data_IF_610125824545
#
_entry.id   IF_610125824545
#
_cell.length_a   1.000
_cell.length_b   1.000
_cell.length_c   1.000
_cell.angle_alpha   90.00
_cell.angle_beta   90.00
_cell.angle_gamma   90.00
#
_symmetry.space_group_name_H-M   'P 1'
#
loop_
_entity.id
_entity.type
_entity.pdbx_description
1 polymer ?
#
# COMPACT_ATOMS: atom_id res chain seq x y z
N UNK A 1 -1.85 -9.11 3.43
CA UNK A 1 -1.72 -8.90 5.43
C UNK A 1 -1.47 -7.18 5.31
N UNK A 2 0.16 -7.08 5.29
CA UNK A 2 1.23 -5.55 5.13
C UNK A 2 0.63 -4.76 4.88
N UNK A 3 0.01 -4.48 3.78
CA UNK A 3 -0.76 -3.42 3.09
C UNK A 3 -1.57 -2.12 4.56
N UNK A 4 -2.53 -3.25 5.02
CA UNK A 4 -3.66 -2.61 5.96
C UNK A 4 -2.59 -2.30 7.14
N UNK A 5 -1.62 -2.31 7.39
CA UNK A 5 -1.17 -1.98 8.95
C UNK A 5 -0.30 -0.70 8.40
N UNK A 6 -0.06 -0.33 7.04
CA UNK A 6 0.88 0.68 7.14
C UNK A 6 0.16 2.10 7.79
N UNK A 7 -1.33 2.38 7.52
CA UNK A 7 -1.89 3.34 8.27
C UNK A 7 -1.40 3.53 9.49
N UNK A 8 -1.57 2.46 10.02
CA UNK A 8 -1.74 2.13 11.94
C UNK A 8 -0.57 2.84 12.34
N UNK A 9 0.56 2.87 11.50
CA UNK A 9 2.02 2.85 11.85
C UNK A 9 2.13 4.81 12.00
N UNK A 10 1.54 5.01 11.46
CA UNK A 10 1.50 6.89 12.01
C UNK A 10 1.10 6.90 13.61
N UNK A 11 0.08 6.05 13.69
CA UNK A 11 -0.08 6.19 15.05
C UNK A 11 0.88 5.68 16.26
N UNK A 12 1.30 4.26 16.01
CA UNK A 12 2.34 3.40 16.91
C UNK A 12 3.58 4.35 16.78
N UNK A 13 4.14 5.49 16.14
CA UNK A 13 4.97 6.24 16.10
C UNK A 13 5.28 7.66 16.81
N UNK A 14 3.41 8.14 16.82
CA UNK A 14 3.27 9.24 18.02
C UNK A 14 3.33 9.13 19.29
N UNK A 15 4.71 9.59 19.87
CA UNK A 15 4.83 9.82 21.61
C UNK A 15 6.26 8.62 21.79
N UNK A 16 6.94 8.11 20.98
CA UNK A 16 8.03 7.42 20.88
C UNK A 16 8.93 8.20 20.31
N UNK A 17 10.25 7.58 20.90
CA UNK A 17 11.70 8.41 20.47
C UNK A 17 12.07 7.75 19.01
N UNK A 18 12.87 8.60 17.97
CA UNK A 18 12.88 8.07 16.89
C UNK A 18 13.90 6.56 17.13
N UNK A 19 14.02 6.87 18.05
CA UNK A 19 15.08 5.44 18.01
C UNK A 19 14.41 4.10 18.31
N UNK A 20 13.12 4.46 18.55
CA UNK A 20 11.81 3.24 18.84
C UNK A 20 11.38 2.83 17.13
N UNK A 21 11.39 3.79 16.32
CA UNK A 21 11.25 3.72 15.07
C UNK A 21 11.25 2.46 14.45
N UNK A 22 12.60 1.80 14.14
CA UNK A 22 12.72 0.59 13.66
C UNK A 22 12.62 -0.98 14.40
N UNK A 23 12.45 -0.66 15.58
CA UNK A 23 11.90 -1.34 16.71
C UNK A 23 10.07 -1.74 16.31
N UNK A 24 9.54 -0.62 16.18
CA UNK A 24 7.90 -0.41 16.16
C UNK A 24 7.65 -1.07 14.43
N UNK A 25 8.49 -0.42 13.89
CA UNK A 25 8.60 -0.97 12.06
C UNK A 25 8.58 -2.24 12.00
N UNK A 26 10.05 -3.27 12.92
CA UNK A 26 10.39 -4.44 12.53
C UNK A 26 9.30 -5.50 12.99
N UNK A 27 8.47 -4.45 14.31
CA UNK A 27 7.15 -5.67 14.80
C UNK A 27 6.13 -6.07 13.88
N UNK A 28 6.47 -4.98 12.95
CA UNK A 28 4.98 -5.32 11.70
C UNK A 28 5.59 -6.00 10.60
N UNK A 29 6.31 -6.51 10.75
CA UNK A 29 7.14 -7.68 9.78
C UNK A 29 6.70 -6.70 8.36
N UNK A 30 7.22 -5.57 7.61
CA UNK A 30 6.80 -4.70 6.68
C UNK A 30 7.36 -5.60 5.44
N UNK A 31 6.63 -6.89 4.82
CA UNK A 31 7.22 -7.41 3.79
C UNK A 31 6.85 -6.11 2.64
N UNK A 32 7.93 -5.40 1.75
CA UNK A 32 7.73 -4.40 1.00
C UNK A 32 7.26 -5.44 -0.26
N UNK A 33 7.87 -6.00 -0.28
CA UNK A 33 7.43 -7.19 -2.02
C UNK A 33 6.02 -7.80 -1.71
N UNK A 34 4.97 -7.94 -0.82
CA UNK A 34 3.72 -8.01 -0.89
C UNK A 34 2.91 -7.12 -0.93
N UNK A 35 3.41 -5.45 -1.10
CA UNK A 35 2.85 -4.43 -1.08
C UNK A 35 3.21 -3.72 -2.14
N UNK A 36 4.17 -4.05 -3.21
CA UNK A 36 4.36 -3.61 -4.45
C UNK A 36 3.69 -4.01 -5.30
N UNK A 37 2.62 -4.92 -5.58
CA UNK A 37 2.01 -5.00 -6.48
C UNK A 37 0.41 -5.46 -6.05
N UNK A 38 -0.58 -4.54 -6.73
CA UNK A 38 -1.63 -4.70 -6.25
C UNK A 38 -2.48 -5.19 -7.61
N UNK A 39 -3.72 -6.43 -7.41
CA UNK A 39 -4.24 -6.80 -8.87
C UNK A 39 -5.32 -5.90 -9.00
N UNK A 40 -5.94 -4.91 -10.30
CA UNK A 40 -7.24 -4.65 -10.11
C UNK A 40 -8.00 -5.28 -10.79
N UNK A 41 -9.02 -6.19 -10.33
CA UNK A 41 -9.86 -7.02 -10.88
C UNK A 41 -11.87 -6.23 -11.00
N UNK A 42 -11.83 -6.56 -12.55
CA UNK A 42 -13.11 -5.60 -12.88
C UNK A 42 -13.88 -6.85 -13.05
N UNK A 43 -14.94 -6.97 -12.25
CA UNK A 43 -16.20 -8.31 -12.51
C UNK A 43 -16.77 -8.53 -13.46
N UNK A 44 -17.26 -6.67 -13.92
CA UNK A 44 -18.03 -6.59 -15.20
C UNK A 44 -17.48 -6.38 -16.64
N UNK A 45 -16.20 -6.08 -16.25
CA UNK A 45 -15.41 -6.43 -17.91
C UNK A 45 -15.05 -8.23 -17.63
N UNK A 46 -14.43 -8.86 -16.48
CA UNK A 46 -13.58 -10.00 -16.30
C UNK A 46 -12.19 -9.46 -16.62
N UNK A 47 -12.04 -8.72 -16.42
CA UNK A 47 -10.13 -8.23 -16.78
C UNK A 47 -9.94 -8.19 -15.35
N UNK A 48 -8.88 -8.75 -15.13
CA UNK A 48 -7.55 -8.38 -14.29
C UNK A 48 -6.47 -8.25 -14.61
N UNK A 49 -5.87 -7.00 -14.08
CA UNK A 49 -4.76 -6.63 -14.45
C UNK A 49 -3.97 -6.36 -12.88
N UNK A 50 -2.79 -6.86 -13.12
CA UNK A 50 -1.40 -6.48 -11.67
C UNK A 50 -0.71 -5.28 -12.27
N UNK A 51 -0.74 -4.32 -11.95
CA UNK A 51 -0.09 -2.80 -11.67
C UNK A 51 0.67 -2.76 -10.33
N UNK A 52 1.76 -1.78 -10.95
CA UNK A 52 2.60 -1.62 -9.06
C UNK A 52 1.80 -0.25 -8.84
N UNK A 53 2.16 -0.60 -7.47
CA UNK A 53 1.68 0.34 -6.12
C UNK A 53 1.55 1.68 -6.99
N UNK A 54 2.56 2.65 -7.64
CA UNK A 54 2.47 3.64 -7.88
C UNK A 54 2.20 4.26 -8.60
N UNK A 55 1.25 2.88 -9.49
CA UNK A 55 0.65 3.48 -10.42
C UNK A 55 -1.15 3.73 -9.87
N UNK A 56 -1.10 2.99 -9.32
CA UNK A 56 -2.70 3.44 -8.11
C UNK A 56 -2.23 4.72 -7.72
N UNK A 57 -1.32 4.92 -6.96
CA UNK A 57 -1.05 6.57 -6.26
C UNK A 57 -1.30 7.06 -7.10
N UNK A 58 -0.46 7.16 -8.17
CA UNK A 58 -0.89 8.60 -9.14
C UNK A 58 -2.13 8.59 -9.75
N UNK A 59 -3.05 7.36 -10.08
CA UNK A 59 -4.07 7.42 -9.93
C UNK A 59 -5.08 8.11 -8.84
N UNK A 60 -5.08 7.38 -7.61
CA UNK A 60 -6.14 8.30 -6.87
C UNK A 60 -5.66 9.89 -6.27
N UNK A 61 -4.14 10.33 -7.33
CA UNK A 61 -4.12 11.83 -7.30
C UNK A 61 -5.02 12.46 -8.53
N UNK A 62 -4.44 11.98 -9.65
CA UNK A 62 -4.65 12.48 -11.13
C UNK A 62 -6.12 12.17 -10.95
N UNK A 63 -7.01 11.13 -10.57
CA UNK A 63 -8.02 10.66 -10.78
C UNK A 63 -8.58 11.07 -12.51
N UNK A 64 -7.92 10.66 -13.08
CA UNK A 64 -8.33 11.49 -14.71
C UNK A 64 -8.33 9.75 -15.71
N UNK A 65 -7.32 9.04 -15.27
CA UNK A 65 -7.68 7.52 -15.97
C UNK A 65 -7.67 6.63 -15.34
N UNK A 66 -8.49 5.96 -15.88
CA UNK A 66 -8.59 3.92 -15.30
C UNK A 66 -7.38 3.87 -15.96
N UNK A 67 -7.06 2.68 -14.45
CA UNK A 67 -5.79 1.89 -14.65
C UNK A 67 -6.41 1.03 -15.04
N UNK A 68 -7.27 0.70 -15.79
CA UNK A 68 -7.94 -0.32 -16.02
C UNK A 68 -8.20 -0.55 -17.63
N UNK A 69 -7.75 0.89 -18.53
CA UNK A 69 -7.33 0.89 -19.82
C UNK A 69 -6.59 0.07 -20.38
#
# INVERSE_FOLDING_TARGET
ATYANWPVLRYMLRGNTVSDAPLIIGSLDPCYSCTDRVTLVDVRKRQSKTVPYKQIDRYGIERNRSPLK
#
